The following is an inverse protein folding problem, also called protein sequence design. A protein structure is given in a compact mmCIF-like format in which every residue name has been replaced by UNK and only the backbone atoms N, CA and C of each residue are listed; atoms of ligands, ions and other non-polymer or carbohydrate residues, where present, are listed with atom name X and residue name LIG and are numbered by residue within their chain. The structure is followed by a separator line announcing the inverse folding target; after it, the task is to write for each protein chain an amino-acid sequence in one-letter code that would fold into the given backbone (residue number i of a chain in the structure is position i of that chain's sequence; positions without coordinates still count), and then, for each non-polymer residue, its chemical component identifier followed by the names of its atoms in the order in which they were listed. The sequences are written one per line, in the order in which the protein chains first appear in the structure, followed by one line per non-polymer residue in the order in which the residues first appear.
data_IF_204813852795
#
_entry.id   IF_204813852795
#
_cell.length_a   1.000
_cell.length_b   1.000
_cell.length_c   1.000
_cell.angle_alpha   90.00
_cell.angle_beta   90.00
_cell.angle_gamma   90.00
#
_symmetry.space_group_name_H-M   'P 1'
#
loop_
_entity.id
_entity.type
_entity.pdbx_description
1 polymer ?
#
# COMPACT_ATOMS: atom_id res chain seq x y z
N UNK A 1 -14.37 17.87 -10.66
CA UNK A 1 -13.39 18.24 -11.85
C UNK A 1 -12.96 16.92 -12.81
N UNK A 2 -12.28 16.03 -11.93
CA UNK A 2 -11.95 14.81 -12.19
C UNK A 2 -12.43 14.52 -13.53
N UNK A 3 -13.89 13.93 -13.25
CA UNK A 3 -15.11 13.84 -14.65
C UNK A 3 -15.26 14.73 -15.53
N UNK A 4 -14.85 15.99 -15.20
CA UNK A 4 -15.58 16.87 -16.23
C UNK A 4 -14.13 16.42 -17.64
N UNK A 5 -12.54 16.54 -16.76
CA UNK A 5 -11.24 16.28 -17.87
C UNK A 5 -11.18 15.26 -18.41
N UNK A 6 -12.35 14.12 -17.71
CA UNK A 6 -12.39 12.86 -18.29
C UNK A 6 -13.25 13.07 -19.63
N UNK A 7 -14.44 13.33 -19.70
CA UNK A 7 -15.26 13.94 -20.27
C UNK A 7 -14.83 14.60 -21.87
N UNK A 8 -14.11 15.63 -21.45
CA UNK A 8 -13.42 16.49 -22.47
C UNK A 8 -12.45 15.78 -23.36
N UNK A 9 -11.82 14.88 -22.65
CA UNK A 9 -10.71 13.96 -23.66
C UNK A 9 -11.34 12.66 -23.80
N UNK A 10 -12.54 12.32 -23.66
CA UNK A 10 -13.20 11.19 -24.14
C UNK A 10 -12.51 9.97 -23.32
N UNK A 11 -12.22 10.18 -22.50
CA UNK A 11 -11.36 8.90 -21.65
C UNK A 11 -12.43 8.81 -20.27
N UNK A 12 -13.54 8.72 -20.55
CA UNK A 12 -14.51 7.83 -19.52
C UNK A 12 -14.30 6.19 -19.05
N UNK A 13 -13.68 5.72 -20.10
CA UNK A 13 -13.54 4.24 -19.29
C UNK A 13 -12.54 3.81 -18.66
N UNK A 14 -12.17 2.84 -17.50
CA UNK A 14 -11.11 2.27 -16.95
C UNK A 14 -11.24 3.14 -15.11
N UNK A 15 -9.95 3.06 -15.14
CA UNK A 15 -9.52 3.88 -13.67
C UNK A 15 -10.03 5.23 -13.49
N UNK A 16 -10.75 5.52 -12.86
CA UNK A 16 -10.66 7.09 -12.30
C UNK A 16 -10.11 7.89 -11.93
N UNK A 17 -9.34 7.20 -10.50
CA UNK A 17 -8.16 7.79 -10.29
C UNK A 17 -7.10 6.90 -9.47
N UNK A 18 -5.81 7.35 -9.18
CA UNK A 18 -4.89 6.73 -8.04
C UNK A 18 -4.89 7.30 -7.01
N UNK A 19 -4.97 6.68 -6.30
CA UNK A 19 -5.21 6.73 -4.47
C UNK A 19 -3.35 6.33 -4.19
N UNK A 20 -2.82 7.33 -3.37
CA UNK A 20 -1.45 7.36 -2.55
C UNK A 20 -1.62 7.62 -1.68
N UNK A 21 -0.19 6.70 -0.50
CA UNK A 21 -0.57 6.89 0.86
C UNK A 21 0.83 7.46 1.24
N UNK A 22 1.14 8.51 1.57
CA UNK A 22 2.01 9.09 2.36
C UNK A 22 2.38 9.28 4.12
N UNK A 23 2.93 8.63 4.40
CA UNK A 23 2.71 8.50 6.01
C UNK A 23 4.33 7.91 6.14
N UNK A 24 4.23 9.32 7.74
CA UNK A 24 5.31 9.75 8.37
C UNK A 24 5.70 8.76 9.47
N UNK A 25 6.89 9.00 9.76
CA UNK A 25 7.00 8.33 11.84
C UNK A 25 6.34 8.82 12.42
N UNK A 26 5.88 8.26 13.66
CA UNK A 26 5.08 9.04 15.30
C UNK A 26 6.06 9.33 15.48
N UNK A 27 7.63 9.09 15.43
CA UNK A 27 8.51 9.88 15.89
C UNK A 27 9.49 11.24 15.68
N UNK A 28 8.86 11.38 14.32
CA UNK A 28 9.19 12.58 13.78
C UNK A 28 8.60 13.34 14.65
N UNK A 29 9.37 14.82 15.08
CA UNK A 29 8.32 16.26 15.05
C UNK A 29 8.24 17.21 14.24
N UNK A 30 7.34 16.62 13.36
CA UNK A 30 6.69 17.73 12.12
C UNK A 30 5.53 17.82 12.61
N UNK A 31 5.24 19.50 11.90
CA UNK A 31 3.42 19.88 12.24
C UNK A 31 2.88 19.16 10.80
N UNK A 32 1.41 19.21 11.02
CA UNK A 32 0.34 19.18 10.17
C UNK A 32 0.79 19.55 8.64
N UNK A 33 0.93 21.09 8.56
CA UNK A 33 1.42 21.76 7.59
C UNK A 33 2.40 21.45 7.13
N UNK A 34 3.30 21.36 7.46
CA UNK A 34 4.86 20.95 6.82
C UNK A 34 4.36 19.70 6.39
N UNK A 35 3.76 18.14 6.86
CA UNK A 35 3.05 17.12 6.13
C UNK A 35 2.43 17.76 4.85
N UNK A 36 1.55 18.50 5.16
CA UNK A 36 1.00 19.02 3.45
C UNK A 36 1.52 19.41 2.60
N UNK A 37 2.20 20.34 3.03
CA UNK A 37 3.13 21.19 2.08
C UNK A 37 4.66 19.44 1.33
N UNK A 38 4.89 19.17 2.00
CA UNK A 38 5.52 17.61 1.69
C UNK A 38 4.73 17.08 0.20
N UNK A 39 3.61 17.04 0.85
CA UNK A 39 2.80 16.11 0.31
C UNK A 39 2.15 16.87 -1.43
N UNK A 40 2.04 18.52 -1.01
CA UNK A 40 1.96 19.23 -1.87
C UNK A 40 3.22 19.07 -2.68
N UNK A 41 4.57 19.36 -2.60
CA UNK A 41 5.47 19.25 -3.39
C UNK A 41 5.58 17.88 -4.10
N UNK A 42 5.53 16.64 -3.54
CA UNK A 42 5.29 15.38 -4.10
C UNK A 42 4.83 15.52 -5.42
N UNK A 43 3.41 16.13 -5.40
CA UNK A 43 2.24 16.23 -6.15
C UNK A 43 3.03 16.60 -7.72
N UNK A 44 3.03 18.01 -7.07
CA UNK A 44 4.30 18.90 -7.75
C UNK A 44 5.41 18.25 -9.21
N UNK A 45 5.64 17.64 -8.23
CA UNK A 45 7.66 16.46 -9.05
C UNK A 45 6.37 15.56 -9.87
N UNK A 46 5.40 14.72 -9.48
CA UNK A 46 5.53 13.66 -9.61
C UNK A 46 4.49 13.27 -10.76
N UNK A 47 3.00 14.58 -11.08
CA UNK A 47 2.07 14.36 -11.71
C UNK A 47 1.72 15.69 -12.16
N UNK A 48 2.61 16.39 -12.68
CA UNK A 48 2.45 17.71 -13.14
C UNK A 48 1.57 17.08 -14.55
N UNK A 49 0.69 18.42 -15.06
CA UNK A 49 -0.53 18.28 -16.11
C UNK A 49 -1.56 17.13 -15.37
N UNK A 50 -1.53 16.60 -14.29
CA UNK A 50 -2.48 16.00 -13.84
C UNK A 50 -3.14 16.55 -12.94
N UNK A 51 -4.66 16.63 -12.79
CA UNK A 51 -5.48 16.89 -11.14
C UNK A 51 -5.53 16.23 -9.93
N UNK A 52 -4.83 16.79 -9.07
CA UNK A 52 -4.62 16.30 -7.48
C UNK A 52 -4.93 16.58 -6.42
N UNK A 53 -5.45 15.69 -5.82
CA UNK A 53 -6.15 16.18 -4.29
C UNK A 53 -5.24 15.89 -3.23
N UNK A 54 -4.91 16.59 -2.42
CA UNK A 54 -4.14 15.93 -1.12
C UNK A 54 -4.97 16.33 0.00
N UNK A 55 -4.82 15.23 0.86
CA UNK A 55 -5.28 15.47 2.26
C UNK A 55 -4.28 15.01 3.12
N UNK A 56 -4.45 15.72 4.31
CA UNK A 56 -3.59 15.45 5.29
C UNK A 56 -4.70 14.80 6.90
N UNK A 57 -3.99 13.99 6.97
CA UNK A 57 -4.95 13.11 8.39
C UNK A 57 -4.05 13.79 9.41
N UNK A 58 -4.32 14.23 11.11
CA UNK A 58 -4.25 14.29 11.42
C UNK A 58 -5.08 14.05 12.87
N UNK A 59 -5.66 13.14 12.63
CA UNK A 59 -6.60 12.50 14.00
C UNK A 59 -6.13 10.60 14.56
N UNK A 60 -4.46 10.35 13.71
CA UNK A 60 -4.21 9.18 14.21
C UNK A 60 -3.05 9.05 14.80
N UNK A 61 -2.29 8.27 14.96
CA UNK A 61 -1.07 7.85 16.19
C UNK A 61 0.33 8.94 14.88
N UNK A 62 0.00 8.65 13.97
CA UNK A 62 1.16 9.40 12.90
C UNK A 62 0.26 10.00 11.48
N UNK A 63 1.20 11.18 11.32
CA UNK A 63 0.65 12.17 10.39
C UNK A 63 0.92 11.50 8.90
N UNK A 64 -0.44 11.58 8.13
CA UNK A 64 -0.04 10.97 6.55
C UNK A 64 -0.98 11.75 5.57
N UNK A 65 -0.14 11.75 4.50
CA UNK A 65 -1.19 12.24 3.47
C UNK A 65 -1.85 11.44 2.15
N UNK A 66 -3.39 11.72 1.98
CA UNK A 66 -3.80 11.16 0.86
C UNK A 66 -3.91 11.67 0.32
N UNK A 67 -3.02 11.27 -1.23
CA UNK A 67 -2.83 11.77 -2.78
C UNK A 67 -4.20 10.81 -3.45
N UNK A 68 -4.58 12.08 -4.02
CA UNK A 68 -5.76 11.35 -5.22
C UNK A 68 -5.58 12.23 -6.48
N UNK A 69 -5.05 11.62 -7.15
CA UNK A 69 -4.84 11.80 -8.65
C UNK A 69 -5.83 11.34 -9.74
N UNK A 70 -6.09 12.31 -10.40
CA UNK A 70 -6.80 11.93 -11.98
C UNK A 70 -5.78 11.04 -12.79
N UNK A 71 -7.10 9.83 -13.48
CA UNK A 71 -6.50 8.87 -14.27
C UNK A 71 -5.84 9.42 -15.50
N UNK A 72 -6.49 11.07 -16.21
CA UNK A 72 -6.44 11.50 -17.25
C UNK A 72 -5.44 13.03 -16.72
N UNK A 73 -4.61 13.36 -17.46
CA UNK A 73 -4.20 14.22 -17.76
C UNK A 73 -5.04 15.71 -18.29
N UNK A 74 -5.32 16.94 -17.53
CA UNK A 74 -6.09 17.98 -18.77
C UNK A 74 -5.56 19.09 -19.77
N UNK A 75 -4.07 18.76 -19.26
CA UNK A 75 -3.17 19.55 -20.21
C UNK A 75 -3.31 18.33 -21.95
N UNK A 76 -3.09 17.01 -21.47
CA UNK A 76 -2.72 16.19 -22.89
C UNK A 76 -3.94 15.03 -22.95
N UNK A 77 -4.63 14.93 -22.12
CA UNK A 77 -5.62 14.11 -22.65
C UNK A 77 -5.10 12.11 -21.75
N UNK A 78 -3.55 12.55 -21.86
CA UNK A 78 -2.95 11.01 -22.04
C UNK A 78 -3.71 10.18 -20.06
N UNK A 79 -4.04 8.79 -20.28
CA UNK A 79 -3.98 8.18 -19.26
C UNK A 79 -2.97 8.16 -18.60
N UNK A 80 -2.63 8.39 -17.16
CA UNK A 80 -1.49 7.91 -16.00
C UNK A 80 -1.54 6.71 -16.52
N UNK A 81 -0.03 6.20 -16.87
CA UNK A 81 0.50 4.94 -16.59
C UNK A 81 1.07 4.29 -15.20
N UNK A 82 0.78 3.79 -14.32
CA UNK A 82 1.04 3.59 -13.26
C UNK A 82 1.76 1.78 -13.03
N UNK A 83 3.39 1.69 -12.87
CA UNK A 83 3.47 0.46 -13.05
C UNK A 83 4.86 0.34 -12.16
N UNK A 84 5.54 -0.66 -11.80
CA UNK A 84 6.42 -0.53 -10.95
C UNK A 84 7.67 0.07 -10.41
N UNK A 85 8.13 0.67 -11.78
CA UNK A 85 9.12 1.58 -11.81
C UNK A 85 8.37 3.23 -11.74
N UNK A 86 7.30 3.40 -11.85
CA UNK A 86 6.63 4.85 -11.78
C UNK A 86 6.67 5.02 -10.22
N UNK A 87 6.06 3.74 -9.71
CA UNK A 87 5.78 3.38 -7.96
C UNK A 87 7.01 4.05 -7.73
N UNK A 88 8.32 3.10 -7.77
CA UNK A 88 9.67 3.06 -6.93
C UNK A 88 10.30 4.71 -7.39
N UNK A 89 10.10 5.14 -8.99
CA UNK A 89 10.12 6.51 -8.92
C UNK A 89 9.46 7.77 -7.96
N UNK A 90 8.16 7.66 -7.75
CA UNK A 90 7.67 8.27 -6.54
C UNK A 90 8.07 8.04 -5.58
N UNK A 91 8.61 7.29 -5.32
CA UNK A 91 8.95 6.57 -3.78
C UNK A 91 10.31 7.75 -3.32
N UNK A 92 11.61 7.36 -4.20
CA UNK A 92 12.62 8.19 -4.60
C UNK A 92 12.84 9.53 -4.74
N UNK A 93 11.66 10.32 -5.03
CA UNK A 93 11.06 11.83 -5.38
C UNK A 93 10.77 11.88 -3.74
N UNK A 94 9.56 11.23 -3.28
CA UNK A 94 9.26 11.38 -1.87
C UNK A 94 10.33 11.33 -0.55
N UNK A 95 11.17 10.47 -0.82
CA UNK A 95 12.49 10.16 0.26
C UNK A 95 13.67 11.22 -0.30
N UNK A 96 13.78 11.82 -1.29
CA UNK A 96 14.13 13.13 -1.50
C UNK A 96 13.91 13.96 -0.99
N UNK A 97 12.36 14.54 -1.35
CA UNK A 97 12.02 15.61 -0.38
C UNK A 97 12.05 15.60 1.16
N UNK A 98 11.87 14.19 1.71
CA UNK A 98 11.55 14.32 2.72
C UNK A 98 13.05 14.28 3.56
N UNK A 99 14.09 13.49 3.12
CA UNK A 99 15.50 14.26 3.60
C UNK A 99 15.82 15.72 3.55
N UNK A 100 15.32 16.32 2.23
CA UNK A 100 15.74 17.99 2.24
C UNK A 100 14.59 18.76 3.58
N UNK A 101 13.99 17.80 4.23
CA UNK A 101 13.16 18.45 5.58
C UNK A 101 13.45 17.51 7.12
N UNK A 102 15.12 17.10 6.48
CA UNK A 102 15.59 16.77 7.88
C UNK A 102 14.89 15.66 8.03
N UNK A 103 14.13 14.47 7.53
CA UNK A 103 13.26 13.72 8.19
C UNK A 103 14.04 12.41 7.88
N UNK A 104 13.13 11.23 8.42
CA UNK A 104 14.14 10.15 8.58
C UNK A 104 13.77 9.23 7.13
N UNK A 105 14.17 8.38 6.22
CA UNK A 105 13.66 7.69 5.20
C UNK A 105 14.35 6.30 5.54
N UNK A 106 13.08 5.46 5.12
CA UNK A 106 13.28 4.08 4.93
C UNK A 106 14.19 3.73 4.14
N UNK A 107 15.52 3.17 4.48
CA UNK A 107 15.99 1.94 4.10
C UNK A 107 15.55 1.25 3.16
N UNK A 108 15.22 1.25 1.77
CA UNK A 108 14.66 -0.40 1.56
C UNK A 108 15.65 -1.09 1.01
N UNK A 109 15.75 -2.05 2.12
CA UNK A 109 16.07 -3.23 1.97
C UNK A 109 15.82 -3.87 0.56
N UNK A 110 16.71 -4.61 -0.49
CA UNK A 110 16.33 -5.89 -1.23
C UNK A 110 15.71 -6.32 -0.62
N UNK A 111 14.51 -6.65 -0.87
CA UNK A 111 13.30 -7.31 -0.38
C UNK A 111 13.43 -8.79 -1.45
N UNK A 112 14.51 -9.50 -0.75
CA UNK A 112 14.61 -10.68 -1.01
C UNK A 112 13.11 -11.32 -0.40
N UNK A 113 12.30 -12.37 -1.36
CA UNK A 113 10.64 -12.54 -1.32
C UNK A 113 10.88 -13.50 0.05
N UNK A 114 10.79 -13.39 0.82
CA UNK A 114 10.64 -14.11 2.30
C UNK A 114 9.32 -13.24 2.89
N UNK A 115 8.26 -14.08 2.10
CA UNK A 115 6.86 -14.60 3.41
C UNK A 115 6.43 -13.54 3.37
N UNK A 116 6.29 -12.16 3.16
CA UNK A 116 5.78 -11.15 3.80
C UNK A 116 3.97 -11.22 2.94
N UNK A 117 3.22 -11.46 3.64
CA UNK A 117 1.99 -11.43 3.05
C UNK A 117 1.51 -9.72 2.67
N UNK A 118 0.93 -10.03 1.21
CA UNK A 118 0.67 -8.85 0.31
C UNK A 118 -0.79 -8.34 0.52
N UNK A 119 -0.84 -6.85 0.53
CA UNK A 119 -2.21 -6.35 1.09
C UNK A 119 -3.38 -6.86 1.35
N UNK A 120 -3.82 -7.88 -0.19
CA UNK A 120 -4.77 -8.34 -0.59
C UNK A 120 -4.99 -9.49 0.57
N UNK A 121 -3.68 -10.58 0.42
CA UNK A 121 -3.96 -11.77 1.54
C UNK A 121 -3.83 -11.24 3.19
N UNK A 122 -3.51 -10.00 3.44
CA UNK A 122 -4.15 -9.27 4.55
C UNK A 122 -5.79 -8.93 5.02
N UNK A 123 -6.09 -8.54 4.00
CA UNK A 123 -7.27 -8.18 4.10
C UNK A 123 -8.30 -10.01 3.74
N UNK A 124 -7.78 -10.82 2.98
CA UNK A 124 -8.29 -12.26 3.08
C UNK A 124 -8.27 -12.27 4.55
N UNK A 125 -7.33 -12.02 5.43
CA UNK A 125 -6.45 -13.05 6.48
C UNK A 125 -7.87 -12.25 7.19
N UNK A 126 -7.92 -11.15 7.45
CA UNK A 126 -8.76 -10.12 8.36
C UNK A 126 -10.43 -10.39 8.34
N UNK A 127 -10.47 -11.03 6.92
CA UNK A 127 -12.51 -11.61 6.83
C UNK A 127 -12.70 -12.64 7.24
N UNK A 128 -11.37 -13.42 7.56
CA UNK A 128 -11.55 -15.12 7.65
C UNK A 128 -11.44 -16.14 6.68
N UNK A 129 -10.78 -15.30 5.50
CA UNK A 129 -11.33 -16.08 4.48
C UNK A 129 -9.64 -16.63 3.56
N UNK A 130 -8.85 -16.33 4.41
CA UNK A 130 -7.69 -17.27 3.77
C UNK A 130 -7.46 -17.83 3.98
N UNK A 131 -7.00 -19.11 3.40
CA UNK A 131 -6.25 -20.27 3.31
C UNK A 131 -5.04 -20.60 4.40
N UNK A 132 -4.45 -19.79 3.88
CA UNK A 132 -2.77 -19.37 4.35
C UNK A 132 -2.60 -18.81 5.31
N UNK A 133 -4.00 -18.07 6.08
CA UNK A 133 -3.77 -17.60 7.65
C UNK A 133 -3.90 -19.20 8.33
N UNK A 134 -4.91 -19.60 7.85
CA UNK A 134 -5.63 -20.85 8.68
C UNK A 134 -4.56 -21.98 8.09
N UNK A 135 -3.85 -21.92 7.37
CA UNK A 135 -3.14 -22.83 7.60
C UNK A 135 -1.74 -22.48 8.61
N UNK A 136 -0.79 -21.08 8.39
CA UNK A 136 -0.01 -20.17 9.58
C UNK A 136 -0.47 -20.81 11.12
N UNK A 137 -1.55 -20.80 11.43
CA UNK A 137 -2.47 -20.61 12.94
C UNK A 137 -2.70 -21.90 12.93
N UNK A 138 -2.69 -23.11 12.16
CA UNK A 138 -2.76 -24.33 12.32
C UNK A 138 -1.11 -25.25 12.68
N UNK A 139 -0.31 -24.57 11.76
CA UNK A 139 1.27 -24.93 12.04
C UNK A 139 1.54 -24.42 13.56
N UNK A 140 1.19 -22.95 13.50
CA UNK A 140 1.64 -22.90 14.98
C UNK A 140 1.03 -23.10 15.92
N UNK A 141 -0.17 -23.66 16.49
CA UNK A 141 -0.98 -24.27 17.43
C UNK A 141 0.01 -26.05 17.48
N UNK A 142 0.25 -26.43 16.27
CA UNK A 142 0.89 -27.88 15.78
C UNK A 142 2.07 -27.53 16.58
N UNK A 143 3.01 -26.61 16.36
CA UNK A 143 4.10 -26.50 16.71
C UNK A 143 3.74 -26.12 18.50
N UNK A 144 3.09 -25.49 19.44
CA UNK A 144 2.92 -24.95 20.65
C UNK A 144 2.56 -26.22 21.37
N UNK A 145 1.53 -27.23 20.68
CA UNK A 145 1.14 -28.13 21.45
C UNK A 145 2.35 -29.51 21.34
N UNK A 146 2.56 -29.90 19.86
CA UNK A 146 3.04 -31.43 19.77
C UNK A 146 4.22 -31.21 20.64
N UNK A 147 5.11 -32.28 21.01
CA UNK A 147 6.57 -32.35 21.90
C UNK A 147 7.19 -33.14 20.69
N UNK A 148 6.82 -33.44 19.63
CA UNK A 148 7.78 -34.48 18.63
C UNK A 148 7.26 -34.70 17.18
N UNK A 149 8.06 -34.87 16.22
CA UNK A 149 7.68 -34.75 15.10
C UNK A 149 6.33 -35.97 14.45
N UNK A 150 6.37 -36.80 15.30
CA UNK A 150 5.23 -38.10 15.29
C UNK A 150 4.03 -37.21 15.46
N UNK A 151 4.13 -36.52 16.55
CA UNK A 151 2.31 -36.14 17.21
C UNK A 151 2.15 -34.66 16.24
N UNK A 152 3.43 -33.89 16.07
CA UNK A 152 3.10 -32.85 14.47
C UNK A 152 2.30 -33.41 13.56
N UNK A 153 2.78 -34.20 12.85
CA UNK A 153 2.38 -34.87 11.84
C UNK A 153 0.86 -35.71 12.02
N UNK A 154 0.33 -35.99 12.71
CA UNK A 154 -0.57 -37.19 13.48
C UNK A 154 -1.54 -35.66 13.47
N UNK A 155 -1.01 -34.45 13.45
CA UNK A 155 -2.07 -33.60 14.43
C UNK A 155 -2.37 -33.10 12.79
N UNK A 156 -1.59 -32.51 12.06
CA UNK A 156 -1.26 -32.02 10.79
C UNK A 156 -2.25 -33.27 9.55
N UNK A 157 -2.38 -34.25 10.67
CA UNK A 157 -3.20 -35.23 8.93
C UNK A 157 -4.77 -35.35 9.49
N UNK A 158 -4.64 -34.70 10.94
CA UNK A 158 -6.33 -35.01 11.37
C UNK A 158 -6.76 -33.46 10.97
N UNK A 159 -6.16 -32.42 10.82
CA UNK A 159 -6.77 -31.29 10.06
C UNK A 159 -7.24 -30.83 8.93
N UNK A 160 -6.01 -32.09 7.80
CA UNK A 160 -6.08 -32.04 6.69
C UNK A 160 -7.60 -31.55 5.77
N UNK A 161 -8.71 -32.85 6.55
CA UNK A 161 -9.66 -32.93 6.24
C UNK A 161 -10.51 -31.47 6.06
N UNK A 162 -10.35 -30.17 7.06
CA UNK A 162 -10.66 -28.72 7.12
C UNK A 162 -10.20 -28.13 5.96
N UNK A 163 -8.83 -28.70 5.11
CA UNK A 163 -8.37 -27.16 4.36
C UNK A 163 -9.07 -28.25 2.69
N UNK A 164 -9.34 -29.69 2.61
CA UNK A 164 -10.20 -30.08 0.91
C UNK A 164 -10.71 -28.90 0.70
N UNK A 165 -10.84 -28.06 -0.27
CA UNK A 165 -11.36 -27.64 -1.39
C UNK A 165 -12.89 -27.42 -0.77
N UNK A 166 -13.59 -26.30 -1.33
CA UNK A 166 -14.91 -25.89 -1.91
C UNK A 166 -14.30 -25.56 -3.17
N UNK A 167 -14.58 -25.95 -4.48
CA UNK A 167 -14.47 -25.77 -5.50
C UNK A 167 -15.92 -24.95 -6.23
#
# INVERSE_FOLDING_TARGET
EFILTKHLHSKTNGRYFYHYCQSFSPEEKITPKTVHEIGVRLTKECFEGYEVIVGTHIEKNHLHNHIIVNSVSFESGKKLHQDKKSLENIRTVSDKICSEYGLSVIKHKEQKSSGTMTHGEYMAATLGNSWKFRLINTVETAMNICKNKAEFISYMESTRTKFVSRD
#
